data_IF_371443272309
#
_entry.id   IF_371443272309
#
_cell.length_a   1.000
_cell.length_b   1.000
_cell.length_c   1.000
_cell.angle_alpha   90.00
_cell.angle_beta   90.00
_cell.angle_gamma   90.00
#
_symmetry.space_group_name_H-M   'P 1'
#
loop_
_entity.id
_entity.type
_entity.pdbx_description
1 polymer ?
#
# COMPACT_ATOMS: atom_id res chain seq x y z
N UNK A 1 16.04 -13.91 12.24
CA UNK A 1 16.21 -11.84 12.46
C UNK A 1 14.48 -11.26 12.19
N UNK A 2 14.13 -10.76 13.13
CA UNK A 2 12.78 -9.91 13.42
C UNK A 2 12.57 -8.90 12.46
N UNK A 3 12.02 -8.82 11.52
CA UNK A 3 12.38 -8.41 10.25
C UNK A 3 11.40 -6.59 10.32
N UNK A 4 10.91 -6.62 11.58
CA UNK A 4 10.20 -5.10 11.80
C UNK A 4 11.09 -4.71 12.61
N UNK A 5 10.91 -3.60 11.89
CA UNK A 5 11.23 -2.30 12.28
C UNK A 5 10.45 -1.15 13.16
N UNK A 6 10.92 -0.22 14.24
CA UNK A 6 9.70 0.19 15.03
C UNK A 6 10.67 1.63 14.89
N UNK A 7 9.02 2.07 14.65
CA UNK A 7 9.38 3.98 14.32
C UNK A 7 8.33 4.40 15.72
N UNK A 8 7.91 5.46 16.09
CA UNK A 8 7.61 6.16 17.09
C UNK A 8 6.96 7.69 16.25
N UNK A 9 5.72 7.89 15.56
CA UNK A 9 5.16 9.06 14.88
C UNK A 9 4.13 9.47 15.34
N UNK A 10 4.22 11.01 15.83
CA UNK A 10 3.47 11.68 16.10
C UNK A 10 1.98 11.81 15.30
N UNK A 11 1.35 11.06 16.14
CA UNK A 11 0.06 11.07 15.56
C UNK A 11 -1.60 11.60 16.02
N UNK A 12 -1.93 12.59 15.78
CA UNK A 12 -3.27 13.71 16.10
C UNK A 12 -2.83 13.93 17.49
N UNK A 13 -1.50 14.83 17.69
CA UNK A 13 -1.08 15.23 19.42
C UNK A 13 -0.73 13.91 20.25
N UNK A 14 -0.15 12.49 19.97
CA UNK A 14 0.37 11.77 20.62
C UNK A 14 0.79 10.85 19.81
N UNK A 15 2.25 10.15 20.62
CA UNK A 15 2.85 9.28 20.38
C UNK A 15 2.64 7.97 20.11
N UNK A 16 2.40 7.55 19.05
CA UNK A 16 2.21 6.00 18.54
C UNK A 16 3.24 5.48 17.88
N UNK A 17 3.66 4.17 18.46
CA UNK A 17 4.90 3.36 18.44
C UNK A 17 4.22 1.93 17.03
N UNK A 18 4.95 2.15 16.13
CA UNK A 18 4.23 1.04 14.94
C UNK A 18 5.60 0.18 14.75
N UNK A 19 5.47 -1.16 14.15
CA UNK A 19 6.32 -2.27 13.68
C UNK A 19 6.26 -2.25 12.83
N UNK A 20 7.20 -2.31 11.43
CA UNK A 20 6.94 -2.31 9.84
C UNK A 20 8.06 -2.93 9.80
N UNK A 21 7.97 -3.99 8.31
CA UNK A 21 8.93 -4.44 7.75
C UNK A 21 9.56 -3.43 7.07
N UNK A 22 10.76 -3.08 6.66
CA UNK A 22 11.58 -2.24 6.03
C UNK A 22 11.17 -1.95 4.75
N UNK A 23 10.62 -2.45 4.26
CA UNK A 23 10.14 -2.37 2.68
C UNK A 23 8.91 -1.87 2.43
N UNK A 24 8.30 -1.67 3.96
CA UNK A 24 7.03 -1.00 3.83
C UNK A 24 7.24 0.54 4.39
N UNK A 25 8.28 0.48 5.33
CA UNK A 25 8.30 2.14 5.65
C UNK A 25 8.57 2.78 4.15
N UNK A 26 9.75 2.23 3.15
CA UNK A 26 10.27 2.71 2.52
C UNK A 26 9.11 2.95 0.99
N UNK A 27 8.18 2.06 0.66
CA UNK A 27 7.47 2.66 0.08
C UNK A 27 6.26 3.92 0.70
N UNK A 28 5.97 3.64 1.89
CA UNK A 28 5.31 4.73 3.15
C UNK A 28 6.17 6.04 2.31
N UNK A 29 7.03 6.36 2.66
CA UNK A 29 8.16 7.43 2.51
C UNK A 29 8.02 7.63 1.39
N UNK A 30 7.93 6.92 0.15
CA UNK A 30 7.67 7.24 -1.27
C UNK A 30 6.37 8.24 -1.99
N UNK A 31 5.29 7.33 -0.78
CA UNK A 31 3.94 7.80 -1.33
C UNK A 31 3.79 9.05 -0.56
N UNK A 32 4.18 9.16 0.44
CA UNK A 32 4.31 10.44 1.32
C UNK A 32 4.96 11.79 0.02
N UNK A 33 6.07 11.09 0.47
CA UNK A 33 6.91 11.98 -1.10
C UNK A 33 6.23 12.49 -1.99
N UNK A 34 5.54 11.71 -2.55
CA UNK A 34 4.60 11.95 -4.32
C UNK A 34 3.37 12.67 -3.83
N UNK A 35 3.03 12.39 -3.08
CA UNK A 35 1.57 13.63 -2.55
C UNK A 35 2.10 14.79 -1.78
N UNK A 36 3.30 15.03 -1.59
CA UNK A 36 4.25 16.41 -1.20
C UNK A 36 4.32 16.37 -0.34
N UNK A 37 3.50 15.25 0.86
CA UNK A 37 3.31 15.46 3.10
C UNK A 37 4.49 14.79 3.09
N UNK A 38 4.43 15.56 4.49
CA UNK A 38 5.08 14.35 5.66
C UNK A 38 4.66 13.17 5.86
N UNK A 39 5.68 11.97 6.20
CA UNK A 39 5.48 10.54 6.50
C UNK A 39 4.45 10.64 7.51
N UNK A 40 4.77 11.36 8.81
CA UNK A 40 3.77 11.73 9.75
C UNK A 40 2.24 12.06 9.50
N UNK A 41 2.20 13.16 8.47
CA UNK A 41 0.84 13.75 7.97
C UNK A 41 0.00 12.62 7.17
N UNK A 42 0.46 11.98 6.39
CA UNK A 42 0.32 11.09 5.72
C UNK A 42 -0.37 9.65 6.55
N UNK A 43 0.41 9.15 7.60
CA UNK A 43 0.07 8.39 8.39
C UNK A 43 -1.16 8.81 9.43
N UNK A 44 -1.28 10.12 9.54
CA UNK A 44 -2.36 10.19 10.53
C UNK A 44 -3.55 10.21 10.01
N UNK A 45 -3.25 10.69 8.20
CA UNK A 45 -4.66 10.54 7.61
C UNK A 45 -5.44 9.34 7.43
N UNK A 46 -4.22 8.32 7.47
CA UNK A 46 -4.84 6.82 6.95
C UNK A 46 -5.28 6.43 8.69
N UNK A 47 -4.83 6.92 9.40
CA UNK A 47 -5.27 6.43 11.30
C UNK A 47 -6.18 7.33 11.28
N UNK A 48 -7.15 8.43 10.36
CA UNK A 48 -8.12 8.81 10.42
C UNK A 48 -9.62 8.19 9.89
N UNK A 49 -8.65 7.64 8.70
CA UNK A 49 -9.90 6.95 8.29
C UNK A 49 -9.87 5.25 7.93
N UNK A 50 -8.99 4.28 8.98
CA UNK A 50 -9.48 3.19 9.73
C UNK A 50 -10.77 3.28 10.23
N UNK A 51 -10.88 1.90 9.75
CA UNK A 51 -11.65 1.43 11.31
C UNK A 51 -11.24 1.46 12.29
N UNK A 52 -11.87 1.58 13.56
CA UNK A 52 -11.23 1.94 15.05
C UNK A 52 -10.88 -0.07 15.11
N UNK A 53 -11.39 -1.03 14.71
CA UNK A 53 -11.12 -2.06 14.68
C UNK A 53 -10.37 -2.63 14.05
N UNK A 54 -9.41 -1.72 13.29
CA UNK A 54 -8.85 -2.27 12.36
C UNK A 54 -7.16 -2.20 12.96
N UNK A 55 -6.03 -2.60 13.07
CA UNK A 55 -4.48 -2.46 13.47
C UNK A 55 -4.14 -0.94 12.26
N UNK A 56 -3.24 -0.09 12.72
CA UNK A 56 -2.76 1.13 12.29
C UNK A 56 -1.63 0.18 10.54
N UNK A 57 -0.91 -0.89 11.43
CA UNK A 57 -0.06 -1.63 11.00
C UNK A 57 -0.49 -2.39 9.74
N UNK A 58 -1.52 -2.96 10.18
CA UNK A 58 -1.99 -4.07 8.97
C UNK A 58 -2.94 -2.54 7.98
N UNK A 59 -3.44 -1.76 8.10
CA UNK A 59 -3.81 -0.48 7.43
C UNK A 59 -2.48 0.02 6.70
N UNK A 60 -1.30 0.52 6.99
CA UNK A 60 0.26 0.60 6.39
C UNK A 60 0.69 -0.51 5.49
N UNK A 61 0.24 -1.69 5.64
CA UNK A 61 0.74 -2.56 5.19
C UNK A 61 0.08 -2.67 3.42
N UNK A 62 -0.83 -2.90 3.58
CA UNK A 62 -1.94 -2.85 2.77
C UNK A 62 -2.24 -1.85 2.00
N UNK A 63 -1.88 -0.89 2.24
CA UNK A 63 -1.74 0.57 1.26
C UNK A 63 -0.71 0.37 0.50
N UNK A 64 0.39 0.60 1.33
CA UNK A 64 1.93 0.25 0.61
C UNK A 64 1.77 -0.88 -0.29
N UNK A 65 1.16 -2.28 -0.22
CA UNK A 65 1.16 -3.15 -1.09
C UNK A 65 -0.16 -2.72 -2.49
N UNK A 66 -1.01 -2.08 -2.06
CA UNK A 66 -1.99 -1.59 -3.37
C UNK A 66 -1.33 -0.50 -3.65
N UNK A 67 -0.52 0.56 -3.23
CA UNK A 67 0.58 1.55 -4.33
C UNK A 67 1.12 1.15 -5.33
N UNK A 68 2.20 -0.38 -4.83
CA UNK A 68 2.84 -1.00 -5.34
C UNK A 68 2.11 -2.07 -7.03
N UNK A 69 1.39 -2.52 -6.71
CA UNK A 69 0.42 -2.94 -7.10
C UNK A 69 -0.58 -2.49 -8.46
N UNK A 70 -0.55 -1.10 -8.29
CA UNK A 70 -1.78 -0.35 -8.95
C UNK A 70 -0.38 0.70 -10.00
N UNK A 71 0.64 0.48 -9.12
CA UNK A 71 1.77 1.28 -10.74
C UNK A 71 2.03 0.12 -11.70
N UNK A 72 1.76 -1.04 -11.24
CA UNK A 72 2.70 -2.06 -11.81
C UNK A 72 1.58 -2.85 -12.79
N UNK A 73 0.14 -2.10 -12.82
CA UNK A 73 -1.20 -2.47 -13.96
C UNK A 73 -0.60 -2.81 -15.56
N UNK A 74 1.00 -2.38 -15.71
CA UNK A 74 1.46 -2.58 -16.92
C UNK A 74 2.25 -3.47 -17.05
N UNK A 75 2.51 -4.30 -16.16
CA UNK A 75 3.48 -5.69 -16.34
C UNK A 75 2.94 -7.21 -15.50
N UNK A 76 2.01 -7.12 -14.57
CA UNK A 76 1.42 -8.51 -14.49
C UNK A 76 0.37 -8.93 -15.19
N UNK A 77 -0.10 -8.09 -15.99
CA UNK A 77 -1.73 -8.77 -16.61
C UNK A 77 -1.03 -8.94 -18.13
N UNK A 78 -0.35 -10.11 -18.50
CA UNK A 78 -0.05 -9.93 -19.59
C UNK A 78 -1.76 -10.03 -20.67
N UNK A 79 -1.63 -9.28 -21.57
CA UNK A 79 -3.45 -9.20 -22.34
C UNK A 79 -3.23 -11.04 -22.69
N UNK A 80 -4.62 -11.55 -22.08
CA UNK A 80 -4.94 -12.73 -22.56
C UNK A 80 -6.02 -12.95 -22.75
N UNK A 81 -6.92 -11.55 -22.45
CA UNK A 81 -8.51 -11.62 -23.09
C UNK A 81 -8.57 -11.13 -24.27
N UNK A 82 -7.98 -11.85 -25.05
CA UNK A 82 -9.21 -12.17 -26.67
C UNK A 82 -9.45 -12.75 -26.59
N UNK A 83 -10.58 -13.05 -26.17
CA UNK A 83 -11.54 -14.15 -26.64
C UNK A 83 -11.35 -14.34 -27.70
N UNK A 84 -11.29 -15.74 -29.17
CA UNK A 84 -11.21 -15.57 -30.44
C UNK A 84 -13.00 -15.68 -30.46
N UNK A 85 -13.56 -14.32 -31.66
CA UNK A 85 -14.81 -14.67 -32.36
C UNK A 85 -15.00 -16.14 -33.09
N UNK A 86 -16.13 -16.63 -31.69
CA UNK A 86 -17.24 -17.75 -32.59
C UNK A 86 -17.03 -17.62 -34.18
N UNK A 87 -16.81 -18.89 -34.95
CA UNK A 87 -17.01 -19.69 -36.08
C UNK A 87 -15.90 -19.36 -37.18
N UNK A 88 -14.89 -20.63 -36.24
CA UNK A 88 -14.68 -21.33 -38.05
C UNK A 88 -14.27 -23.01 -37.62
N UNK A 89 -15.59 -23.48 -37.83
CA UNK A 89 -15.91 -25.22 -37.77
C UNK A 89 -16.40 -25.31 -38.75
N UNK A 90 -15.32 -25.02 -40.29
CA UNK A 90 -15.59 -25.32 -41.66
C UNK A 90 -14.87 -26.35 -41.94
N UNK A 91 -15.05 -27.73 -41.71
CA UNK A 91 -14.12 -28.76 -43.05
C UNK A 91 -15.16 -30.12 -42.19
#
# INVERSE_FOLDING_TARGET
MNGLHKRSVSLSGHRTSIALEWEFWFILEQMAQHNKESLAGFITQLDRQRSAQQSLASVLRITALRYVAMSEERMFFPQSRSDPPENMVEL
#
